data_IF_409509521251
#
_entry.id   IF_409509521251
#
_cell.length_a   1.000
_cell.length_b   1.000
_cell.length_c   1.000
_cell.angle_alpha   90.00
_cell.angle_beta   90.00
_cell.angle_gamma   90.00
#
_symmetry.space_group_name_H-M   'P 1'
#
loop_
_entity.id
_entity.type
_entity.pdbx_description
1 polymer ?
#
# COMPACT_ATOMS: atom_id res chain seq x y z
N UNK A 1 5.48 -1.46 -10.37
CA UNK A 1 5.04 -0.46 -9.53
C UNK A 1 4.76 0.65 -10.91
N UNK A 2 5.33 0.85 -11.56
CA UNK A 2 4.77 2.75 -11.88
C UNK A 2 2.88 2.60 -12.73
N UNK A 3 2.45 1.49 -13.51
CA UNK A 3 1.37 1.36 -13.48
C UNK A 3 0.22 0.72 -12.33
N UNK A 4 0.97 0.32 -11.24
CA UNK A 4 0.13 0.01 -10.35
C UNK A 4 -0.38 2.08 -9.30
N UNK A 5 0.69 3.01 -9.42
CA UNK A 5 0.48 4.84 -9.20
C UNK A 5 -0.70 5.00 -10.60
N UNK A 6 0.14 4.54 -11.45
CA UNK A 6 -1.18 5.28 -12.55
C UNK A 6 -2.59 4.77 -12.21
N UNK A 7 -2.45 3.45 -11.93
CA UNK A 7 -3.88 3.34 -11.27
C UNK A 7 -4.51 3.53 -10.45
N UNK A 8 -3.70 4.04 -8.93
CA UNK A 8 -3.94 5.02 -7.93
C UNK A 8 -4.50 6.61 -8.34
N UNK A 9 -3.82 6.84 -8.94
CA UNK A 9 -3.40 8.17 -9.30
C UNK A 9 -5.10 8.72 -9.81
N UNK A 10 -5.62 7.80 -11.16
CA UNK A 10 -6.58 7.49 -11.80
C UNK A 10 -7.56 7.10 -11.03
N UNK A 11 -7.89 6.40 -10.06
CA UNK A 11 -9.17 5.61 -9.02
C UNK A 11 -9.21 6.90 -7.75
N UNK A 12 -7.82 7.67 -7.60
CA UNK A 12 -8.14 8.83 -6.85
C UNK A 12 -8.88 9.60 -7.17
N UNK A 13 -8.19 10.42 -7.77
CA UNK A 13 -8.42 11.61 -8.52
C UNK A 13 -8.19 12.95 -7.32
N UNK A 14 -7.75 13.23 -6.82
CA UNK A 14 -7.18 13.63 -5.61
C UNK A 14 -8.71 14.07 -4.55
N UNK A 15 -9.15 11.97 -4.50
CA UNK A 15 -10.84 11.92 -3.73
C UNK A 15 -11.87 12.05 -4.27
N UNK A 16 -11.62 12.42 -5.56
CA UNK A 16 -13.07 12.74 -6.20
C UNK A 16 -13.67 11.79 -6.71
N UNK A 17 -13.12 10.80 -7.10
CA UNK A 17 -13.27 9.39 -7.81
C UNK A 17 -13.28 8.56 -6.74
N UNK A 18 -12.34 8.37 -5.38
CA UNK A 18 -11.99 7.70 -4.35
C UNK A 18 -13.86 7.24 -3.15
N UNK A 19 -14.25 8.46 -3.13
CA UNK A 19 -15.74 8.28 -2.67
C UNK A 19 -16.88 8.01 -3.60
N UNK A 20 -16.90 8.34 -4.78
CA UNK A 20 -17.48 8.37 -5.53
C UNK A 20 -18.41 6.64 -5.65
N UNK A 21 -19.30 6.13 -4.83
CA UNK A 21 -20.01 4.93 -4.88
C UNK A 21 -20.76 4.71 -6.27
N UNK A 22 -21.07 5.53 -7.03
CA UNK A 22 -21.68 5.82 -8.37
C UNK A 22 -20.72 5.49 -9.76
N UNK A 23 -20.31 4.16 -9.68
CA UNK A 23 -19.77 3.85 -10.81
C UNK A 23 -20.20 4.63 -12.43
N UNK A 24 -21.41 4.32 -13.00
CA UNK A 24 -22.34 5.54 -13.76
C UNK A 24 -21.95 6.52 -13.77
N UNK A 25 -21.87 7.65 -12.49
CA UNK A 25 -21.18 8.83 -12.62
C UNK A 25 -19.55 9.07 -13.36
N UNK A 26 -19.07 8.14 -12.16
CA UNK A 26 -17.37 7.96 -12.79
C UNK A 26 -17.47 7.92 -14.13
N UNK A 27 -17.83 7.00 -14.89
CA UNK A 27 -17.65 7.03 -16.18
C UNK A 27 -18.72 7.71 -17.25
N UNK A 28 -19.64 8.47 -16.34
CA UNK A 28 -19.57 9.78 -16.95
C UNK A 28 -18.96 11.24 -17.03
N UNK A 29 -18.66 11.00 -16.22
CA UNK A 29 -17.19 12.14 -16.05
C UNK A 29 -16.00 11.46 -16.47
N UNK A 30 -15.77 10.79 -17.15
CA UNK A 30 -14.47 10.30 -17.80
C UNK A 30 -14.61 10.53 -18.98
N UNK A 31 -16.09 10.29 -19.36
CA UNK A 31 -16.13 10.28 -20.93
C UNK A 31 -16.42 11.92 -21.36
N UNK A 32 -16.36 13.18 -20.13
CA UNK A 32 -16.40 14.39 -20.46
C UNK A 32 -15.40 14.52 -20.28
N UNK A 33 -14.26 14.36 -19.62
CA UNK A 33 -12.44 14.56 -20.09
C UNK A 33 -12.04 13.65 -20.85
N UNK A 34 -12.83 13.00 -22.06
CA UNK A 34 -12.56 12.87 -23.51
C UNK A 34 -12.45 11.35 -22.90
N UNK A 35 -12.45 10.38 -22.04
CA UNK A 35 -12.05 9.37 -22.07
C UNK A 35 -10.42 8.95 -21.25
N UNK A 36 -10.20 7.70 -21.38
CA UNK A 36 -9.20 7.39 -20.90
C UNK A 36 -7.88 7.64 -21.01
N UNK A 37 -7.72 7.48 -22.48
CA UNK A 37 -6.75 7.73 -23.50
C UNK A 37 -6.36 9.38 -23.19
N UNK A 38 -7.15 9.98 -23.03
CA UNK A 38 -7.36 11.64 -23.11
C UNK A 38 -6.72 12.70 -21.28
N UNK A 39 -6.25 11.69 -20.93
CA UNK A 39 -5.61 12.02 -19.09
C UNK A 39 -4.38 11.98 -19.21
N UNK A 40 -4.28 13.26 -18.86
CA UNK A 40 -2.41 13.22 -18.26
C UNK A 40 -2.93 13.15 -17.06
N UNK A 41 -2.03 12.22 -16.20
CA UNK A 41 -1.97 11.73 -15.09
C UNK A 41 -1.01 13.15 -14.69
N UNK A 42 -1.04 14.43 -13.81
CA UNK A 42 -0.33 15.37 -13.23
C UNK A 42 -1.07 16.02 -12.13
N UNK A 43 -0.08 16.08 -10.90
CA UNK A 43 -0.63 16.88 -9.96
C UNK A 43 -0.96 18.70 -10.39
N UNK A 44 -2.19 19.22 -9.49
CA UNK A 44 -2.63 19.14 -8.45
C UNK A 44 -4.11 17.93 -8.36
N UNK A 45 -4.81 17.38 -10.30
CA UNK A 45 -5.76 17.19 -10.40
C UNK A 45 -5.40 15.42 -10.12
N UNK A 46 -4.16 15.19 -10.26
CA UNK A 46 -3.93 13.37 -10.24
C UNK A 46 -2.89 13.30 -9.79
N UNK A 47 -2.80 13.32 -8.25
CA UNK A 47 -1.93 13.19 -7.16
C UNK A 47 -1.90 11.54 -7.18
N UNK A 48 -1.00 10.49 -6.65
CA UNK A 48 -1.52 9.58 -6.15
C UNK A 48 -1.71 9.52 -4.63
N UNK A 49 -2.55 8.52 -4.09
CA UNK A 49 -3.36 8.58 -2.81
C UNK A 49 -1.52 7.84 -1.73
N UNK A 50 -2.28 7.57 -0.57
CA UNK A 50 -1.71 6.75 0.26
C UNK A 50 -1.39 5.42 -0.15
N UNK A 51 -1.91 4.90 -1.02
CA UNK A 51 -1.33 3.35 -1.75
C UNK A 51 -0.21 3.58 -2.08
N UNK A 52 0.65 4.38 -3.05
CA UNK A 52 1.49 4.75 -3.63
C UNK A 52 2.52 5.29 -3.16
N UNK A 53 2.45 5.91 -1.83
CA UNK A 53 3.42 5.96 -1.01
C UNK A 53 3.55 5.16 -0.41
N UNK A 54 3.18 4.28 0.57
CA UNK A 54 3.22 3.02 1.28
C UNK A 54 3.51 1.79 0.63
N UNK A 55 2.92 1.79 -1.20
CA UNK A 55 3.67 0.47 -1.64
C UNK A 55 5.16 0.67 -1.79
N UNK A 56 5.47 2.46 -2.62
CA UNK A 56 7.02 3.01 -2.60
C UNK A 56 8.02 2.52 -1.28
N UNK A 57 7.34 3.15 -0.11
CA UNK A 57 8.17 2.75 1.31
C UNK A 57 8.71 1.38 1.29
N UNK A 58 7.45 0.57 1.03
CA UNK A 58 7.59 -1.28 0.99
C UNK A 58 8.94 -1.76 0.09
N UNK A 59 8.71 -1.26 -1.07
CA UNK A 59 9.64 -1.07 -2.44
C UNK A 59 11.30 -1.07 -1.71
N UNK A 60 10.80 0.37 -1.37
CA UNK A 60 12.39 1.23 -0.79
C UNK A 60 12.85 0.33 0.31
N UNK A 61 12.34 -0.14 1.11
CA UNK A 61 12.74 -1.50 2.24
C UNK A 61 13.00 -2.82 1.88
N UNK A 62 12.78 -3.42 0.90
CA UNK A 62 13.23 -3.99 0.03
C UNK A 62 14.33 -4.02 -0.50
N UNK A 63 14.24 -2.93 -1.00
CA UNK A 63 15.81 -2.64 -1.90
C UNK A 63 16.63 -2.22 -1.26
N UNK A 64 16.94 -2.32 0.32
CA UNK A 64 18.01 -2.34 1.00
C UNK A 64 19.05 -3.59 1.09
N UNK A 65 18.39 -4.60 0.16
CA UNK A 65 18.79 -6.32 0.37
C UNK A 65 19.25 -6.53 1.98
N UNK A 66 18.17 -6.04 3.04
CA UNK A 66 18.39 -6.53 4.25
C UNK A 66 16.94 -7.97 4.34
N UNK A 67 17.76 -8.82 5.33
CA UNK A 67 16.63 -10.03 5.55
C UNK A 67 16.14 -10.47 6.84
N UNK A 68 15.01 -10.94 7.03
CA UNK A 68 14.32 -11.51 8.46
C UNK A 68 14.15 -10.10 9.35
N UNK A 69 14.68 -10.29 10.42
CA UNK A 69 14.04 -8.97 11.35
C UNK A 69 14.70 -7.69 10.79
N UNK A 70 16.16 -8.00 10.58
CA UNK A 70 16.16 -6.03 9.77
C UNK A 70 15.28 -5.46 8.82
N UNK A 71 14.66 -6.57 8.31
CA UNK A 71 14.45 -5.61 7.16
C UNK A 71 12.57 -5.49 7.65
N UNK A 72 12.13 -6.13 8.49
CA UNK A 72 10.47 -5.72 9.36
C UNK A 72 10.80 -4.52 9.96
N UNK A 73 12.40 -4.49 10.57
CA UNK A 73 12.39 -3.40 11.52
C UNK A 73 12.51 -1.93 10.32
N UNK A 74 13.33 -2.49 9.11
CA UNK A 74 13.16 -1.12 8.38
C UNK A 74 11.86 -0.98 7.89
N UNK A 75 11.18 -2.27 7.12
CA UNK A 75 9.93 -1.43 6.70
C UNK A 75 8.86 -0.72 7.28
N UNK A 76 8.93 -1.14 8.70
CA UNK A 76 8.25 -0.10 9.49
C UNK A 76 9.11 0.92 9.89
N UNK A 77 9.82 1.69 9.98
CA UNK A 77 10.71 2.55 9.98
C UNK A 77 10.10 3.11 8.78
N UNK A 78 10.22 2.70 7.45
CA UNK A 78 9.99 3.58 6.52
C UNK A 78 8.36 3.84 6.50
N UNK A 79 7.53 2.67 6.83
CA UNK A 79 5.75 3.32 7.07
C UNK A 79 6.09 4.42 8.13
N UNK A 80 6.52 4.45 9.19
CA UNK A 80 6.87 5.59 9.95
C UNK A 80 7.05 6.95 9.19
N UNK A 81 7.90 6.71 8.42
CA UNK A 81 8.35 8.03 7.59
C UNK A 81 7.63 8.35 6.50
N UNK A 82 7.07 7.75 5.64
CA UNK A 82 6.12 7.67 5.20
C UNK A 82 4.65 8.68 5.08
N UNK A 83 4.81 8.50 6.34
CA UNK A 83 2.76 9.22 7.35
C UNK A 83 3.72 10.67 6.60
N UNK A 84 4.87 11.05 6.60
CA UNK A 84 5.38 12.72 6.46
C UNK A 84 4.56 13.19 5.02
N UNK A 85 4.01 12.15 4.15
CA UNK A 85 3.31 12.38 2.68
C UNK A 85 2.48 12.54 3.03
N UNK A 86 1.47 12.47 3.64
CA UNK A 86 -0.01 11.83 3.75
C UNK A 86 -0.96 13.19 3.26
N UNK A 87 -0.33 14.71 3.07
CA UNK A 87 -1.37 15.37 3.16
C UNK A 87 -2.29 15.21 1.90
N UNK A 88 -3.28 15.17 1.91
CA UNK A 88 -4.11 15.67 0.71
C UNK A 88 -3.71 13.99 -0.11
N UNK A 89 -3.63 12.57 0.94
CA UNK A 89 -3.67 11.67 0.22
C UNK A 89 -4.50 10.30 0.86
N UNK A 90 -5.05 10.78 1.65
CA UNK A 90 -6.00 10.26 2.69
C UNK A 90 -5.48 8.90 3.52
N UNK A 91 -4.83 8.61 3.67
CA UNK A 91 -4.35 7.28 4.47
C UNK A 91 -5.38 6.77 5.96
N UNK A 92 -5.69 5.41 5.50
CA UNK A 92 -6.44 5.03 6.11
C UNK A 92 -6.70 5.14 7.96
N UNK A 93 -7.29 4.84 8.59
CA UNK A 93 -7.29 5.23 10.00
C UNK A 93 -6.63 4.14 10.77
N UNK A 94 -6.66 3.23 10.53
CA UNK A 94 -5.57 1.78 11.09
C UNK A 94 -4.24 2.44 10.51
N UNK A 95 -3.67 2.36 9.65
CA UNK A 95 -2.00 2.97 8.60
C UNK A 95 -1.58 4.04 9.87
N UNK A 96 -2.92 4.93 9.82
CA UNK A 96 -2.38 6.10 10.61
C UNK A 96 -1.76 5.98 12.33
N UNK A 97 -3.37 4.96 12.87
CA UNK A 97 -2.63 4.41 14.36
C UNK A 97 -1.68 3.96 14.21
N UNK A 98 -1.44 3.18 13.63
CA UNK A 98 -0.30 1.84 13.90
C UNK A 98 0.79 2.47 13.91
N UNK A 99 0.91 3.84 12.98
CA UNK A 99 1.86 4.19 12.67
C UNK A 99 2.27 5.49 13.42
N UNK A 100 1.76 5.85 14.09
CA UNK A 100 1.42 6.79 16.08
C UNK A 100 2.34 6.01 16.70
N UNK A 101 1.93 5.40 17.22
CA UNK A 101 2.13 3.81 18.22
C UNK A 101 3.55 3.74 17.93
N UNK A 102 3.92 3.27 16.95
CA UNK A 102 5.34 2.90 16.63
C UNK A 102 6.69 3.82 16.78
N UNK A 103 6.02 5.02 16.52
CA UNK A 103 6.63 6.73 16.71
C UNK A 103 6.93 7.01 17.92
N UNK A 104 6.05 6.79 18.81
CA UNK A 104 6.06 7.40 20.61
C UNK A 104 6.56 6.19 21.05
N UNK A 105 6.81 4.77 20.59
CA UNK A 105 7.98 3.78 21.21
C UNK A 105 6.50 3.00 22.21
N UNK A 106 5.29 3.56 21.62
CA UNK A 106 4.28 2.65 22.50
C UNK A 106 4.09 1.30 22.25
N UNK A 107 4.55 0.47 21.29
CA UNK A 107 4.67 -0.71 20.67
C UNK A 107 5.91 -1.38 21.39
N UNK A 108 5.82 -2.44 21.95
CA UNK A 108 6.53 -3.59 22.83
C UNK A 108 7.02 -4.11 21.17
N UNK A 109 7.43 -4.02 20.54
CA UNK A 109 7.64 -4.49 18.80
C UNK A 109 6.24 -4.43 18.18
N UNK A 110 6.43 -4.61 16.75
CA UNK A 110 5.06 -4.80 15.63
C UNK A 110 4.73 -6.50 15.93
N UNK A 111 3.86 -6.10 17.32
CA UNK A 111 3.38 -7.74 17.70
C UNK A 111 2.30 -7.67 18.23
N UNK A 112 1.38 -6.63 18.41
CA UNK A 112 0.39 -6.86 19.66
C UNK A 112 -0.56 -5.41 18.95
N UNK A 113 -0.90 -5.37 17.29
CA UNK A 113 -2.13 -4.79 16.88
C UNK A 113 -3.46 -5.17 17.41
N UNK A 114 -4.47 -4.24 17.54
CA UNK A 114 -5.91 -5.03 17.90
C UNK A 114 -6.54 -4.32 16.37
N UNK A 115 -7.19 -5.44 15.88
CA UNK A 115 -7.88 -5.57 14.64
C UNK A 115 -8.77 -4.44 14.51
N UNK A 116 -8.26 -3.94 13.43
CA UNK A 116 -9.28 -2.96 12.41
C UNK A 116 -9.51 -3.58 11.24
N UNK A 117 -10.84 -3.08 10.83
CA UNK A 117 -11.32 -3.89 9.08
C UNK A 117 -11.08 -3.30 8.16
N UNK A 118 -9.61 -2.95 8.55
CA UNK A 118 -9.74 -2.21 6.70
C UNK A 118 -9.38 -3.19 5.58
N UNK A 119 -10.05 -3.50 5.03
CA UNK A 119 -9.60 -4.55 3.97
C UNK A 119 -8.70 -3.29 3.01
N UNK A 120 -7.44 -2.74 3.38
CA UNK A 120 -6.78 -2.25 2.09
C UNK A 120 -4.57 -2.31 2.54
N UNK A 121 -4.22 -2.51 1.18
CA UNK A 121 -2.92 -2.08 0.85
C UNK A 121 -1.80 -2.67 1.78
N UNK A 122 -1.34 -3.50 1.66
CA UNK A 122 0.10 -3.78 1.11
C UNK A 122 0.23 -3.91 0.08
N UNK A 123 1.08 -3.01 -0.77
CA UNK A 123 1.15 -3.55 -2.24
C UNK A 123 2.49 -3.82 -2.54
N UNK A 124 2.21 -4.80 -2.89
CA UNK A 124 4.17 -4.91 -3.66
C UNK A 124 4.74 -5.47 -3.59
N UNK A 125 4.88 -6.69 -3.30
CA UNK A 125 5.82 -7.91 -3.65
C UNK A 125 6.37 -9.08 -4.50
N UNK A 126 6.91 -7.89 -5.75
CA UNK A 126 7.02 -8.49 -7.06
C UNK A 126 8.71 -8.70 -6.60
N UNK A 127 9.01 -8.56 -5.63
CA UNK A 127 10.52 -9.04 -5.32
C UNK A 127 11.50 -10.58 -4.96
N UNK A 128 10.26 -11.14 -5.53
CA UNK A 128 10.10 -13.30 -4.76
C UNK A 128 9.78 -13.80 -5.91
N UNK A 129 10.73 -13.51 -7.60
CA UNK A 129 10.31 -14.03 -8.82
C UNK A 129 10.49 -15.61 -8.86
N UNK A 130 11.23 -15.98 -7.67
CA UNK A 130 11.31 -17.41 -7.70
C UNK A 130 10.22 -18.83 -6.45
N UNK A 131 10.57 -19.42 -7.12
CA UNK A 131 9.33 -20.55 -6.33
C UNK A 131 10.45 -20.65 -4.88
N UNK A 132 11.32 -20.81 -5.54
CA UNK A 132 11.93 -21.06 -3.60
C UNK A 132 12.42 -20.24 -2.68
N UNK A 133 11.85 -18.78 -3.00
CA UNK A 133 11.53 -17.45 -2.20
C UNK A 133 10.27 -17.58 -1.87
N UNK A 134 8.96 -18.24 -1.74
CA UNK A 134 8.01 -18.63 -1.42
C UNK A 134 7.79 -18.45 0.68
N UNK A 135 8.27 -19.11 0.60
CA UNK A 135 8.72 -19.36 2.22
C UNK A 135 8.96 -17.81 2.86
N UNK A 136 9.56 -17.09 2.32
CA UNK A 136 10.12 -15.31 2.48
C UNK A 136 9.19 -14.84 1.94
N UNK A 137 8.85 -14.66 0.59
CA UNK A 137 7.55 -14.24 0.74
C UNK A 137 6.32 -13.80 1.56
N UNK A 138 5.20 -15.11 1.76
CA UNK A 138 5.22 -15.91 2.55
C UNK A 138 5.02 -14.78 4.12
N UNK A 139 5.95 -14.93 4.59
CA UNK A 139 7.01 -14.27 6.12
C UNK A 139 6.39 -12.65 5.90
N UNK A 140 7.37 -11.76 4.72
CA UNK A 140 7.68 -10.58 4.79
C UNK A 140 5.92 -10.11 4.39
N UNK A 141 5.04 -10.83 3.76
CA UNK A 141 3.90 -9.90 3.52
C UNK A 141 2.95 -10.16 4.71
N UNK A 142 2.69 -11.49 4.97
CA UNK A 142 2.02 -11.60 6.84
C UNK A 142 2.55 -10.30 7.77
N UNK A 143 4.16 -10.11 7.77
CA UNK A 143 4.79 -9.59 8.89
C UNK A 143 4.55 -8.02 8.49
N UNK A 144 4.82 -7.34 7.00
CA UNK A 144 4.09 -6.34 6.94
C UNK A 144 3.27 -6.32 6.72
N UNK A 145 1.98 -6.41 6.78
CA UNK A 145 0.75 -6.84 6.40
C UNK A 145 0.05 -5.89 7.93
N UNK A 146 0.77 -7.18 8.81
CA UNK A 146 0.19 -7.33 10.52
C UNK A 146 0.72 -5.87 11.34
N UNK A 147 1.44 -5.10 10.39
CA UNK A 147 2.13 -3.75 11.34
C UNK A 147 0.95 -2.74 11.50
N UNK A 148 0.59 -2.71 10.40
CA UNK A 148 -1.35 -1.85 10.70
C UNK A 148 -2.09 -2.45 10.28
N UNK A 149 -2.26 -3.70 9.99
CA UNK A 149 -3.55 -4.60 10.04
C UNK A 149 -3.37 -5.66 10.54
N UNK A 150 -3.17 -5.80 11.89
CA UNK A 150 -3.44 -7.21 12.89
C UNK A 150 -4.73 -7.94 13.14
N UNK A 151 -5.21 -8.21 11.87
CA UNK A 151 -6.26 -8.91 11.00
C UNK A 151 -6.10 -10.14 10.13
N UNK A 152 -6.58 -11.33 10.27
CA UNK A 152 -6.25 -11.94 8.86
C UNK A 152 -7.31 -11.95 7.90
N UNK A 153 -8.19 -11.52 8.03
CA UNK A 153 -8.50 -10.48 6.85
C UNK A 153 -7.47 -9.13 6.02
N UNK A 154 -6.91 -8.74 6.71
CA UNK A 154 -6.04 -7.49 6.29
C UNK A 154 -4.91 -8.48 5.83
N UNK A 155 -4.03 -9.07 6.64
CA UNK A 155 -2.85 -9.41 6.18
C UNK A 155 -2.44 -10.62 5.04
N UNK A 156 -3.82 -10.99 5.32
CA UNK A 156 -4.14 -12.55 3.88
C UNK A 156 -4.35 -11.44 3.11
N UNK A 157 -4.72 -9.79 2.83
CA UNK A 157 -4.68 -9.63 2.15
C UNK A 157 -3.29 -9.37 1.21
N UNK A 158 -2.95 -8.59 2.38
CA UNK A 158 -0.97 -8.71 1.95
C UNK A 158 -0.64 -10.25 1.39
N UNK A 159 -0.70 -10.83 1.17
CA UNK A 159 -0.27 -12.26 1.23
C UNK A 159 -0.66 -12.15 -0.32
N UNK A 160 -2.32 -11.54 -0.75
CA UNK A 160 -2.45 -12.53 -1.95
C UNK A 160 -2.03 -11.18 -2.86
N UNK A 161 -1.72 -10.01 -2.94
CA UNK A 161 -1.18 -8.91 -3.56
C UNK A 161 0.27 -9.28 -3.49
N UNK A 162 0.85 -9.67 -2.68
CA UNK A 162 2.22 -10.23 -3.18
C UNK A 162 2.48 -11.54 -4.01
N UNK A 163 1.52 -12.28 -3.89
CA UNK A 163 1.60 -14.18 -4.45
C UNK A 163 1.58 -13.04 -6.04
N UNK A 164 0.37 -13.12 -5.86
CA UNK A 164 -0.23 -12.96 -7.55
C UNK A 164 0.86 -11.67 -8.02
N UNK A 165 1.67 -10.88 -7.10
CA UNK A 165 2.42 -10.05 -8.14
C UNK A 165 3.58 -10.92 -8.29
N UNK A 166 4.45 -11.46 -7.67
CA UNK A 166 5.08 -12.44 -8.19
C UNK A 166 4.72 -13.39 -9.43
N UNK A 167 3.78 -14.16 -8.79
CA UNK A 167 3.08 -14.65 -10.51
C UNK A 167 2.70 -13.93 -11.89
N UNK A 168 2.38 -12.91 -11.47
CA UNK A 168 2.50 -12.09 -12.90
C UNK A 168 3.92 -11.10 -13.26
N UNK A 169 4.93 -11.48 -12.37
CA UNK A 169 6.50 -11.62 -13.08
C UNK A 169 6.87 -12.59 -13.43
N UNK A 170 6.23 -13.56 -13.91
CA UNK A 170 6.84 -14.90 -14.46
C UNK A 170 6.21 -14.80 -15.94
#
# INVERSE_FOLDING_TARGET
MVLSGVGDALGYRAGRWEYCTSGPQIHAELAQLGGLAAISLEPPEWPVSDDTVLHLATAEGLATGLEGEPLLQELARRYVAAMGDMEGRKPGPSSILECQRERSGDTVGWGHGVGGAGEDKVQGLGTYPHAWELPTLIRVSIESGRMTHHHPTGYLGALAVALFGALGAR
#
